data_IF_631103338419
#
_entry.id   IF_631103338419
#
_cell.length_a   1.000
_cell.length_b   1.000
_cell.length_c   1.000
_cell.angle_alpha   90.00
_cell.angle_beta   90.00
_cell.angle_gamma   90.00
#
_symmetry.space_group_name_H-M   'P 1'
#
loop_
_entity.id
_entity.type
_entity.pdbx_description
1 polymer ?
#
# COMPACT_ATOMS: atom_id res chain seq x y z
N UNK A 1 -17.15 3.86 20.41
CA UNK A 1 -15.65 3.88 20.78
C UNK A 1 -15.52 2.39 19.30
N UNK A 2 -15.80 3.15 18.01
CA UNK A 2 -15.13 2.48 16.50
C UNK A 2 -14.11 2.96 16.03
N UNK A 3 -12.93 2.36 16.09
CA UNK A 3 -11.63 2.74 14.97
C UNK A 3 -11.56 1.92 13.78
N UNK A 4 -12.15 3.20 12.81
CA UNK A 4 -12.17 2.90 11.46
C UNK A 4 -10.61 2.70 10.34
N UNK A 5 -10.25 1.48 10.54
CA UNK A 5 -8.82 0.99 10.29
C UNK A 5 -8.64 0.29 8.71
N UNK A 6 -8.66 1.22 7.72
CA UNK A 6 -8.52 0.70 6.36
C UNK A 6 -7.00 0.34 5.97
N UNK A 7 -7.07 -0.30 4.80
CA UNK A 7 -5.53 -0.59 4.46
C UNK A 7 -5.12 -0.90 3.13
N UNK A 8 -4.62 -0.24 2.17
CA UNK A 8 -4.56 -0.75 0.75
C UNK A 8 -2.79 -1.21 0.49
N UNK A 9 -2.49 -2.04 0.00
CA UNK A 9 -1.26 -2.82 -0.04
C UNK A 9 -1.11 -2.56 -1.72
N UNK A 10 -0.25 -1.88 -1.81
CA UNK A 10 0.52 -1.65 -3.36
C UNK A 10 1.74 -2.68 -3.19
N UNK A 11 1.94 -3.18 -4.32
CA UNK A 11 3.33 -3.86 -4.77
C UNK A 11 3.76 -2.91 -6.42
N UNK A 12 4.94 -2.84 -6.38
CA UNK A 12 5.98 -1.87 -7.52
C UNK A 12 6.12 -3.23 -8.01
N UNK A 13 6.21 -3.31 -9.25
CA UNK A 13 6.20 -4.22 -10.32
C UNK A 13 6.73 -3.57 -11.32
N UNK A 14 7.90 -4.50 -12.03
CA UNK A 14 8.32 -3.61 -13.69
C UNK A 14 7.11 -3.27 -14.60
N UNK A 15 5.53 -3.21 -14.32
CA UNK A 15 4.94 -2.90 -14.94
C UNK A 15 3.94 -2.20 -14.10
N UNK A 16 4.62 -1.60 -13.00
CA UNK A 16 4.14 -0.64 -12.32
C UNK A 16 3.67 -0.44 -11.16
N UNK A 17 2.49 0.35 -9.99
CA UNK A 17 2.07 0.22 -9.37
C UNK A 17 0.69 -1.00 -9.68
N UNK A 18 0.86 -2.05 -8.50
CA UNK A 18 -0.24 -3.37 -8.73
C UNK A 18 -1.38 -3.37 -7.14
N UNK A 19 -2.39 -3.01 -7.48
CA UNK A 19 -3.45 -3.12 -6.04
C UNK A 19 -3.07 -4.46 -5.52
N UNK A 20 -2.83 -4.97 -4.12
CA UNK A 20 -2.38 -5.86 -3.35
C UNK A 20 -4.02 -5.73 -2.91
N UNK A 21 -3.54 -6.64 -1.50
CA UNK A 21 -4.70 -6.73 -0.14
C UNK A 21 -5.47 -5.83 0.02
N UNK A 22 -6.55 -5.12 0.51
CA UNK A 22 -7.28 -4.47 0.14
C UNK A 22 -8.30 -4.77 2.02
N UNK A 23 -8.00 -3.74 2.95
CA UNK A 23 -9.24 -3.53 3.94
C UNK A 23 -9.89 -2.31 3.78
N UNK A 24 -11.12 -2.37 3.80
CA UNK A 24 -12.19 -1.34 3.60
C UNK A 24 -13.01 -1.72 4.62
N UNK A 25 -13.65 -0.48 5.53
CA UNK A 25 -14.33 -1.19 6.59
C UNK A 25 -15.66 -1.21 6.09
N UNK A 26 -16.85 -1.93 6.40
CA UNK A 26 -17.59 -2.01 6.30
C UNK A 26 -17.74 -3.04 4.35
N UNK A 27 -16.79 -3.29 3.65
CA UNK A 27 -17.08 -3.83 2.33
C UNK A 27 -16.22 -5.33 2.76
N UNK A 28 -15.36 -5.61 3.86
CA UNK A 28 -14.57 -6.51 4.20
C UNK A 28 -12.96 -6.38 3.75
N UNK A 29 -12.35 -7.30 3.78
CA UNK A 29 -10.56 -7.76 3.10
C UNK A 29 -10.96 -8.57 1.98
N UNK A 30 -10.12 -8.02 1.08
CA UNK A 30 -9.58 -7.82 -0.31
C UNK A 30 -8.49 -8.83 0.00
N UNK A 31 -7.98 -10.20 -0.43
CA UNK A 31 -7.14 -10.68 -0.65
C UNK A 31 -6.51 -11.51 -2.10
N UNK A 32 -5.23 -10.21 -2.24
CA UNK A 32 -5.02 -10.54 -3.93
C UNK A 32 -3.32 -11.24 -3.42
N UNK A 33 -3.04 -12.42 -4.46
CA UNK A 33 -1.96 -12.61 -4.79
C UNK A 33 -0.93 -11.46 -4.90
N UNK A 34 0.18 -11.60 -4.29
CA UNK A 34 1.03 -10.54 -4.19
C UNK A 34 2.02 -10.98 -5.65
N UNK A 35 2.70 -10.40 -6.53
CA UNK A 35 3.28 -10.65 -7.61
C UNK A 35 4.24 -10.94 -7.31
N UNK A 36 4.92 -12.12 -8.13
CA UNK A 36 5.99 -12.59 -8.29
C UNK A 36 7.47 -11.63 -8.63
N UNK A 37 6.81 -10.99 -9.34
CA UNK A 37 7.81 -9.58 -9.87
C UNK A 37 7.69 -8.52 -9.21
N UNK A 38 7.43 -8.89 -7.79
CA UNK A 38 7.39 -7.22 -6.81
C UNK A 38 8.80 -6.99 -6.80
N UNK A 39 9.01 -5.90 -6.90
CA UNK A 39 10.46 -4.75 -6.59
C UNK A 39 10.25 -4.35 -5.34
N UNK A 40 9.16 -3.75 -5.21
CA UNK A 40 8.85 -3.42 -3.46
C UNK A 40 7.36 -3.40 -3.00
N UNK A 41 6.85 -3.28 -1.96
CA UNK A 41 5.46 -3.27 -1.17
C UNK A 41 5.40 -2.50 -0.19
N UNK A 42 4.44 -1.75 -0.66
CA UNK A 42 3.88 -0.67 0.61
C UNK A 42 2.71 -0.86 1.12
N UNK A 43 2.01 -0.63 2.11
CA UNK A 43 0.86 -0.78 2.90
C UNK A 43 0.41 0.70 3.21
N UNK A 44 -0.49 1.14 2.58
CA UNK A 44 -1.05 2.50 3.21
C UNK A 44 -1.79 2.35 3.73
N UNK A 45 -1.95 3.08 5.13
CA UNK A 45 -3.19 2.36 6.14
C UNK A 45 -3.43 4.38 6.71
N UNK A 46 -5.12 4.13 6.26
CA UNK A 46 -5.21 5.45 7.04
C UNK A 46 -6.50 4.48 8.28
N UNK A 47 -6.41 5.66 9.19
CA UNK A 47 -7.32 5.11 11.06
C UNK A 47 -7.80 6.53 11.13
N UNK A 48 -8.75 6.33 11.11
CA UNK A 48 -10.17 7.03 11.59
C UNK A 48 -10.62 7.03 13.04
N UNK A 49 -10.94 8.11 13.94
CA UNK A 49 -11.35 7.76 15.13
C UNK A 49 -12.12 8.42 15.61
N UNK A 50 -13.25 8.08 15.89
CA UNK A 50 -14.07 8.94 16.71
C UNK A 50 -13.99 10.14 17.50
N UNK A 51 -12.73 9.65 18.32
CA UNK A 51 -12.25 11.07 19.04
C UNK A 51 -11.26 11.90 18.66
N UNK A 52 -10.36 11.82 17.32
CA UNK A 52 -9.80 13.11 16.66
C UNK A 52 -11.00 13.25 15.38
N UNK A 53 -11.02 14.52 14.54
CA UNK A 53 -11.44 14.61 13.43
C UNK A 53 -10.45 14.55 12.09
N UNK A 54 -9.22 14.14 12.37
CA UNK A 54 -7.99 14.16 11.65
C UNK A 54 -7.84 12.24 11.13
N UNK A 55 -8.17 12.16 10.27
CA UNK A 55 -7.38 10.58 9.89
C UNK A 55 -6.48 11.03 9.88
N UNK A 56 -5.70 9.58 10.61
CA UNK A 56 -4.24 9.25 10.40
C UNK A 56 -3.69 8.52 8.96
N UNK A 57 -3.18 9.06 8.23
CA UNK A 57 -2.65 8.19 7.20
C UNK A 57 -1.44 8.34 6.86
N UNK A 58 -0.56 7.12 6.90
CA UNK A 58 0.73 6.71 6.43
C UNK A 58 1.22 5.23 5.62
N UNK A 59 1.68 5.54 4.65
CA UNK A 59 2.94 4.25 4.14
C UNK A 59 3.34 3.75 4.96
N UNK A 60 3.55 2.10 5.35
CA UNK A 60 4.90 1.81 5.37
C UNK A 60 5.52 0.54 4.32
N UNK A 61 6.53 0.68 4.28
CA UNK A 61 7.05 -0.35 3.40
C UNK A 61 7.32 -1.75 3.84
N UNK A 62 6.53 -2.89 3.77
CA UNK A 62 6.65 -4.19 3.84
C UNK A 62 7.77 -4.56 3.05
N UNK A 63 8.00 -4.69 2.43
CA UNK A 63 8.76 -5.50 1.07
C UNK A 63 9.79 -4.61 0.08
N UNK A 64 11.07 -5.07 0.19
CA UNK A 64 11.99 -4.30 -0.77
C UNK A 64 13.00 -5.28 -1.58
N UNK A 65 12.74 -5.27 -2.80
CA UNK A 65 13.78 -6.97 -3.21
C UNK A 65 15.30 -6.25 -2.95
N UNK A 66 16.25 -6.86 -3.15
CA UNK A 66 17.89 -7.32 -3.35
C UNK A 66 17.91 -6.61 -4.70
N UNK A 67 16.97 -6.24 -5.64
CA UNK A 67 17.29 -5.18 -6.85
C UNK A 67 16.98 -3.90 -6.71
N UNK A 68 18.16 -3.39 -5.76
CA UNK A 68 17.81 -1.66 -5.59
C UNK A 68 17.78 -0.89 -6.79
N UNK A 69 18.94 -1.41 -7.46
CA UNK A 69 18.80 -0.81 -9.15
C UNK A 69 17.30 -1.03 -10.29
N UNK A 70 16.84 -1.93 -10.17
CA UNK A 70 14.93 -2.26 -10.36
C UNK A 70 14.21 -0.95 -9.64
N UNK A 71 14.49 -1.32 -8.33
CA UNK A 71 13.26 -1.04 -7.60
C UNK A 71 13.23 0.85 -7.52
N UNK A 72 14.82 1.49 -7.86
CA UNK A 72 15.27 2.30 -7.73
C UNK A 72 14.39 3.07 -9.27
N UNK A 73 14.69 2.68 -10.39
CA UNK A 73 14.44 2.59 -11.84
C UNK A 73 13.16 2.42 -11.92
N UNK A 74 12.24 1.90 -11.17
CA UNK A 74 10.88 1.76 -11.49
C UNK A 74 10.09 2.24 -10.31
N UNK A 75 10.82 3.28 -9.32
CA UNK A 75 10.24 4.31 -8.35
C UNK A 75 10.42 5.48 -9.28
N UNK A 76 11.81 5.47 -10.36
CA UNK A 76 11.78 6.89 -10.93
C UNK A 76 10.59 6.68 -12.34
N UNK A 77 10.72 5.84 -12.43
CA UNK A 77 9.41 5.45 -13.90
C UNK A 77 7.98 6.06 -13.18
N UNK A 78 7.35 4.99 -12.42
CA UNK A 78 6.17 5.20 -11.70
C UNK A 78 5.82 6.06 -10.63
N UNK A 79 6.75 6.69 -10.23
CA UNK A 79 6.50 7.03 -8.78
C UNK A 79 6.59 6.57 -7.43
N UNK A 80 6.52 7.43 -6.25
CA UNK A 80 6.09 7.28 -4.45
C UNK A 80 4.74 5.55 -5.30
N UNK A 81 5.21 4.90 -3.88
CA UNK A 81 3.75 4.37 -3.41
C UNK A 81 2.15 5.24 -3.40
N UNK A 82 1.28 4.85 -4.16
CA UNK A 82 0.44 5.37 -4.46
C UNK A 82 -0.61 5.67 -3.01
N UNK A 83 -0.64 6.51 -2.27
CA UNK A 83 -1.55 7.23 -0.86
C UNK A 83 -2.62 7.35 -1.28
N UNK A 84 -3.51 6.08 -1.73
CA UNK A 84 -4.56 5.89 -2.43
C UNK A 84 -5.62 4.56 -2.23
N UNK A 85 -6.77 4.71 -1.30
CA UNK A 85 -7.92 3.57 -1.06
C UNK A 85 -8.62 3.34 -2.11
#
# INVERSE_FOLDING_TARGET
>A
MAARKEWTEWHLTPRGWEKGATRVHGQGNTWVEEPIDRLLSSVYQEVETDGSPEVKKWSEETFRSKKAAEVEGALKQFGPCPEKL
#
